data_IF_615171480223
#
_entry.id   IF_615171480223
#
_cell.length_a   1.000
_cell.length_b   1.000
_cell.length_c   1.000
_cell.angle_alpha   90.00
_cell.angle_beta   90.00
_cell.angle_gamma   90.00
#
_symmetry.space_group_name_H-M   'P 1'
#
loop_
_entity.id
_entity.type
_entity.pdbx_description
1 polymer ?
#
# COMPACT_ATOMS: atom_id res chain seq x y z
N UNK A 1 -25.54 -2.63 17.90
CA UNK A 1 -24.62 -3.80 17.11
C UNK A 1 -23.26 -2.43 17.83
N UNK A 2 -23.10 -1.56 17.01
CA UNK A 2 -22.11 -0.70 16.81
C UNK A 2 -21.89 0.48 17.69
N UNK A 3 -22.91 0.73 18.83
CA UNK A 3 -23.11 1.72 19.88
C UNK A 3 -22.92 0.96 21.11
N UNK A 4 -22.72 -0.19 21.31
CA UNK A 4 -22.68 -0.86 22.78
C UNK A 4 -20.93 -1.10 22.55
N UNK A 5 -20.66 -1.27 23.78
CA UNK A 5 -19.04 -1.22 24.22
C UNK A 5 -18.69 -0.24 23.16
N UNK A 6 -18.86 0.83 22.72
CA UNK A 6 -17.87 1.62 21.79
C UNK A 6 -17.14 2.37 22.40
N UNK A 7 -16.03 2.76 21.88
CA UNK A 7 -14.78 3.50 22.72
C UNK A 7 -15.50 5.23 23.05
N UNK A 8 -15.13 5.32 23.84
CA UNK A 8 -15.62 7.48 23.72
C UNK A 8 -15.48 7.64 22.30
N UNK A 9 -16.51 8.93 22.09
CA UNK A 9 -16.48 8.88 20.89
C UNK A 9 -15.56 10.63 20.85
N UNK A 10 -15.11 11.28 21.98
CA UNK A 10 -14.20 12.31 21.83
C UNK A 10 -12.79 11.42 21.99
N UNK A 11 -12.73 9.96 21.88
CA UNK A 11 -11.09 9.40 21.44
C UNK A 11 -10.71 8.81 19.80
N UNK A 12 -12.28 9.07 19.34
CA UNK A 12 -12.47 8.41 17.73
C UNK A 12 -12.97 9.40 16.68
N UNK A 13 -12.93 10.31 17.15
CA UNK A 13 -13.45 11.23 16.78
C UNK A 13 -13.26 12.75 17.02
N UNK A 14 -12.92 13.72 15.73
CA UNK A 14 -12.91 15.04 16.20
C UNK A 14 -14.18 16.04 16.21
N UNK A 15 -14.28 17.15 16.56
CA UNK A 15 -15.43 18.46 16.56
C UNK A 15 -16.24 17.96 15.43
N UNK A 16 -15.25 17.80 13.94
CA UNK A 16 -16.25 17.47 12.67
C UNK A 16 -16.38 16.51 12.76
N UNK A 17 -16.00 15.60 13.17
CA UNK A 17 -16.66 14.11 12.73
C UNK A 17 -15.31 13.45 12.09
N UNK A 18 -14.13 13.86 11.83
CA UNK A 18 -13.38 12.91 10.91
C UNK A 18 -12.74 12.14 12.37
N UNK A 19 -11.58 10.86 11.97
CA UNK A 19 -11.38 10.14 12.72
C UNK A 19 -9.78 11.24 13.59
N UNK A 20 -9.50 10.19 14.97
CA UNK A 20 -8.20 10.87 15.79
C UNK A 20 -7.52 9.76 14.76
N UNK A 21 -6.36 10.42 14.82
CA UNK A 21 -5.04 9.91 14.77
C UNK A 21 -5.01 8.21 15.39
N UNK A 22 -5.09 6.90 14.53
CA UNK A 22 -4.82 5.60 15.27
C UNK A 22 -6.20 4.89 15.72
N UNK A 23 -7.09 5.89 15.95
CA UNK A 23 -8.42 5.37 16.48
C UNK A 23 -9.09 4.27 16.10
N UNK A 24 -8.84 4.02 14.74
CA UNK A 24 -9.43 2.11 14.28
C UNK A 24 -8.75 1.01 14.74
N UNK A 25 -7.79 1.51 15.71
CA UNK A 25 -6.82 0.51 16.29
C UNK A 25 -7.65 0.37 17.84
N UNK A 26 -8.85 0.98 18.37
CA UNK A 26 -9.74 0.47 19.58
C UNK A 26 -10.59 -0.48 19.42
N UNK A 27 -10.43 -1.21 20.31
CA UNK A 27 -11.23 -2.80 20.29
C UNK A 27 -12.71 -2.43 20.30
N UNK A 28 -13.85 -2.81 19.75
CA UNK A 28 -15.38 -2.77 20.12
C UNK A 28 -15.42 -4.15 20.48
N UNK A 29 -16.83 -4.26 20.91
CA UNK A 29 -17.02 -5.71 22.04
C UNK A 29 -17.97 -6.27 20.97
N UNK A 30 -18.43 -5.79 19.45
CA UNK A 30 -19.36 -6.19 18.70
C UNK A 30 -18.11 -6.45 17.53
N UNK A 31 -16.94 -6.36 17.64
CA UNK A 31 -16.11 -6.12 15.98
C UNK A 31 -16.26 -7.28 15.20
N UNK A 32 -16.34 -8.33 15.81
CA UNK A 32 -16.51 -9.81 14.83
C UNK A 32 -17.72 -9.58 14.38
N UNK A 33 -18.43 -9.77 15.13
CA UNK A 33 -20.21 -9.46 14.31
C UNK A 33 -20.38 -8.79 13.15
N UNK A 34 -20.10 -7.55 13.84
CA UNK A 34 -20.34 -6.22 12.68
C UNK A 34 -19.30 -6.74 11.32
N UNK A 35 -18.11 -7.35 11.60
CA UNK A 35 -17.46 -7.66 10.39
C UNK A 35 -18.22 -8.72 9.70
N UNK A 36 -18.72 -9.89 10.37
CA UNK A 36 -19.77 -10.48 9.32
C UNK A 36 -21.17 -9.83 8.97
N UNK A 37 -21.96 -9.11 9.74
CA UNK A 37 -22.89 -8.22 8.60
C UNK A 37 -21.86 -6.99 7.24
N UNK A 38 -21.20 -6.77 7.64
CA UNK A 38 -20.42 -6.25 6.45
C UNK A 38 -19.89 -7.12 5.48
N UNK A 39 -19.62 -8.43 5.63
CA UNK A 39 -19.38 -9.51 4.53
C UNK A 39 -20.57 -9.81 3.82
N UNK A 40 -21.61 -9.85 4.68
CA UNK A 40 -22.96 -10.80 3.99
C UNK A 40 -23.03 -9.67 2.34
N UNK A 41 -23.88 -10.32 1.36
CA UNK A 41 -24.42 -9.67 0.25
C UNK A 41 -25.60 -9.00 0.38
N UNK A 42 -25.49 -7.52 -0.25
CA UNK A 42 -26.49 -6.86 0.38
C UNK A 42 -26.79 -5.76 -1.13
N UNK A 43 -27.94 -5.30 -1.51
CA UNK A 43 -27.70 -4.02 -2.43
C UNK A 43 -26.51 -2.84 -1.94
N UNK A 44 -26.40 -1.96 -3.09
CA UNK A 44 -25.77 -0.92 -2.91
C UNK A 44 -26.40 -0.15 -2.12
N UNK A 45 -28.02 -0.01 -2.02
CA UNK A 45 -28.39 1.14 -0.81
C UNK A 45 -28.68 0.52 0.86
N UNK A 46 -28.17 -0.78 1.15
CA UNK A 46 -27.39 -1.08 2.32
C UNK A 46 -26.46 -1.03 2.73
N UNK A 47 -25.41 -1.28 1.36
CA UNK A 47 -24.07 -1.23 2.09
C UNK A 47 -23.40 0.20 2.45
N UNK A 48 -24.72 0.77 1.58
CA UNK A 48 -24.75 2.50 2.03
C UNK A 48 -24.56 2.92 3.22
N UNK A 49 -26.21 2.38 3.49
CA UNK A 49 -26.60 2.84 5.05
C UNK A 49 -25.85 2.35 6.56
N UNK A 50 -25.09 0.81 5.70
CA UNK A 50 -24.05 0.33 6.48
C UNK A 50 -23.09 1.47 6.92
N UNK A 51 -22.35 2.36 5.60
CA UNK A 51 -21.09 3.04 5.59
C UNK A 51 -21.71 4.15 6.43
N UNK A 52 -22.94 4.75 5.99
CA UNK A 52 -23.13 5.82 6.87
C UNK A 52 -23.29 5.52 8.78
N UNK A 53 -23.77 4.25 8.56
CA UNK A 53 -23.30 4.19 10.64
C UNK A 53 -22.27 3.82 11.02
N UNK A 54 -21.46 3.07 10.36
CA UNK A 54 -20.06 2.75 10.31
C UNK A 54 -19.41 4.80 10.84
N UNK A 55 -19.28 4.88 9.80
CA UNK A 55 -19.03 6.76 9.99
C UNK A 55 -19.52 7.33 10.87
N UNK A 56 -20.72 7.78 11.28
CA UNK A 56 -20.97 8.29 12.28
C UNK A 56 -20.75 7.85 13.65
N UNK A 57 -20.63 6.44 13.93
CA UNK A 57 -20.28 6.18 14.91
C UNK A 57 -18.64 5.68 15.49
N UNK A 58 -18.01 5.81 14.20
CA UNK A 58 -16.45 6.09 14.17
C UNK A 58 -15.91 4.97 14.26
N UNK A 59 -16.78 3.60 13.95
CA UNK A 59 -16.33 2.39 13.33
C UNK A 59 -15.48 2.27 11.98
N UNK A 60 -14.31 3.25 12.06
CA UNK A 60 -13.42 3.14 11.15
C UNK A 60 -12.97 1.45 10.11
N UNK A 61 -13.04 0.52 11.07
CA UNK A 61 -12.06 -1.10 10.13
C UNK A 61 -13.32 -0.99 9.49
N UNK A 62 -14.53 -0.65 9.77
CA UNK A 62 -16.07 -1.16 8.92
C UNK A 62 -16.36 -0.26 7.76
N UNK A 63 -16.07 0.77 8.31
CA UNK A 63 -16.48 1.84 7.28
C UNK A 63 -15.03 1.77 6.19
N UNK A 64 -14.02 1.49 6.24
CA UNK A 64 -13.07 1.60 5.34
C UNK A 64 -13.30 0.32 4.32
N UNK A 65 -13.38 -0.95 4.85
CA UNK A 65 -14.26 -2.17 4.36
C UNK A 65 -15.78 -2.01 3.45
N UNK A 66 -16.16 -1.40 3.81
CA UNK A 66 -17.39 -0.97 3.26
C UNK A 66 -16.82 0.58 1.91
N UNK A 67 -16.11 1.41 2.13
CA UNK A 67 -15.62 2.02 1.08
C UNK A 67 -14.63 1.03 0.20
N UNK A 68 -14.21 0.24 0.47
CA UNK A 68 -13.67 -0.94 -0.81
C UNK A 68 -14.78 -1.87 -1.57
N UNK A 69 -16.02 -1.76 -1.01
CA UNK A 69 -16.89 -2.83 -1.45
C UNK A 69 -17.79 -2.01 -2.35
N UNK A 70 -17.92 -0.63 -2.33
CA UNK A 70 -18.82 0.59 -2.55
C UNK A 70 -17.91 1.46 -4.05
N UNK A 71 -16.70 0.96 -3.74
CA UNK A 71 -15.68 1.83 -4.52
C UNK A 71 -15.30 3.36 -4.40
N UNK A 72 -15.96 3.76 -3.22
CA UNK A 72 -15.52 4.88 -2.39
C UNK A 72 -13.86 5.36 -1.85
N UNK A 73 -12.97 4.87 -3.11
CA UNK A 73 -11.61 5.02 -2.74
C UNK A 73 -11.29 6.59 -2.29
N UNK A 74 -11.81 7.82 -3.15
CA UNK A 74 -11.13 8.96 -2.20
C UNK A 74 -11.41 9.29 -0.99
N UNK A 75 -12.68 8.93 -0.33
CA UNK A 75 -13.45 8.97 0.65
C UNK A 75 -12.58 8.12 1.82
N UNK A 76 -12.26 7.00 1.16
CA UNK A 76 -11.16 6.17 2.20
C UNK A 76 -10.20 6.71 2.15
N UNK A 77 -9.40 7.17 1.34
CA UNK A 77 -8.37 7.95 1.75
C UNK A 77 -8.14 9.11 2.36
N UNK A 78 -9.20 9.61 2.16
CA UNK A 78 -9.49 11.09 3.85
C UNK A 78 -9.18 10.40 4.54
N UNK A 79 -10.03 8.91 5.22
CA UNK A 79 -10.03 8.65 6.67
C UNK A 79 -8.42 8.01 6.72
N UNK A 80 -8.03 7.34 5.65
CA UNK A 80 -6.78 6.98 6.33
C UNK A 80 -6.22 8.00 6.54
N UNK A 81 -5.65 9.05 5.71
CA UNK A 81 -4.76 9.97 6.13
C UNK A 81 -5.01 10.68 7.17
N UNK A 82 -6.21 10.64 7.93
CA UNK A 82 -6.87 11.00 9.33
C UNK A 82 -6.34 10.37 10.32
N UNK A 83 -6.41 8.93 9.77
CA UNK A 83 -6.07 7.92 11.27
C UNK A 83 -4.30 7.80 11.21
N UNK A 84 -3.65 8.82 10.49
CA UNK A 84 -2.20 8.83 10.10
C UNK A 84 -1.61 7.37 10.79
N UNK A 85 -1.84 6.59 9.97
CA UNK A 85 -1.48 5.41 9.94
C UNK A 85 -1.16 4.54 8.08
N UNK A 86 -0.01 4.79 8.11
CA UNK A 86 0.72 4.11 6.60
C UNK A 86 0.44 2.84 6.19
N UNK A 87 0.16 1.81 7.36
CA UNK A 87 -0.29 0.32 7.45
C UNK A 87 -1.73 0.34 6.48
N UNK A 88 -2.12 1.06 6.63
CA UNK A 88 -3.34 1.17 6.06
C UNK A 88 -3.22 1.43 4.62
N UNK A 89 -2.31 2.13 3.91
CA UNK A 89 -1.83 2.02 2.56
C UNK A 89 -1.38 0.85 1.70
N UNK A 90 0.10 0.26 2.98
CA UNK A 90 0.74 -0.72 2.05
C UNK A 90 0.52 -1.96 3.04
N UNK A 91 -0.29 -2.04 3.61
CA UNK A 91 -1.17 -3.80 4.22
C UNK A 91 -1.60 -4.40 3.76
N UNK A 92 -1.70 -5.91 4.09
CA UNK A 92 -1.73 -7.44 3.18
C UNK A 92 -3.56 -6.62 3.18
N UNK A 93 -4.29 -5.84 3.93
CA UNK A 93 -5.77 -5.35 3.20
C UNK A 93 -5.92 -3.89 3.51
N UNK A 94 -4.61 -3.42 2.92
CA UNK A 94 -4.46 -1.91 2.89
C UNK A 94 -4.96 -1.32 1.54
N UNK A 95 -5.64 0.09 1.84
CA UNK A 95 -5.93 1.00 0.03
C UNK A 95 -4.75 1.06 -0.79
N UNK A 96 -3.63 0.23 -1.21
CA UNK A 96 -2.60 1.20 -1.99
C UNK A 96 -3.39 2.48 -2.92
N UNK A 97 -3.00 2.88 -3.42
CA UNK A 97 -3.07 4.45 -4.46
C UNK A 97 -2.51 3.38 -5.57
N UNK A 98 -3.66 3.83 -6.82
CA UNK A 98 -3.19 2.95 -8.13
C UNK A 98 -2.99 3.92 -9.02
N UNK A 99 -3.52 4.93 -8.83
CA UNK A 99 -3.23 6.17 -10.23
C UNK A 99 -2.58 6.98 -9.94
N UNK A 100 -2.17 8.12 -10.39
CA UNK A 100 -1.39 9.11 -10.25
C UNK A 100 -2.28 10.77 -9.75
N UNK A 101 -2.92 10.47 -9.76
CA UNK A 101 -4.49 11.06 -9.29
C UNK A 101 -5.02 11.00 -7.73
N UNK A 102 -4.92 9.72 -7.45
CA UNK A 102 -4.82 9.15 -6.15
C UNK A 102 -3.63 9.43 -5.13
N UNK A 103 -2.98 9.16 -5.66
CA UNK A 103 -1.02 9.54 -5.10
C UNK A 103 -1.42 11.09 -4.62
N UNK A 104 -1.99 12.08 -5.53
CA UNK A 104 -1.64 13.27 -5.17
C UNK A 104 -2.77 13.59 -4.52
N UNK A 105 -4.00 13.08 -4.12
CA UNK A 105 -4.86 13.42 -3.30
C UNK A 105 -4.07 12.82 -1.67
N UNK A 106 -3.83 11.70 -1.29
CA UNK A 106 -2.69 11.20 -0.28
C UNK A 106 -2.12 12.51 0.11
N UNK A 107 -1.29 12.44 -0.74
CA UNK A 107 -0.19 13.92 -0.48
C UNK A 107 -0.55 15.31 -0.15
N UNK A 108 -1.15 15.72 -0.90
CA UNK A 108 -2.06 17.30 -0.50
C UNK A 108 -2.71 17.26 1.07
N UNK A 109 -3.58 15.53 1.50
CA UNK A 109 -4.22 15.85 1.93
C UNK A 109 -3.15 15.42 3.40
N UNK A 110 -1.99 14.62 3.04
CA UNK A 110 -1.08 14.52 4.01
C UNK A 110 -0.27 15.75 4.60
N UNK A 111 -0.02 16.52 3.91
CA UNK A 111 0.77 17.83 3.41
C UNK A 111 0.28 18.79 4.47
N UNK A 112 -1.66 19.09 4.10
CA UNK A 112 -2.36 19.99 4.73
C UNK A 112 -2.69 19.71 6.79
N UNK A 113 -2.58 18.23 6.50
CA UNK A 113 -2.87 18.10 8.49
C UNK A 113 -1.83 18.11 8.78
N UNK A 114 -0.43 18.02 8.05
CA UNK A 114 0.83 18.30 8.91
C UNK A 114 0.85 20.04 9.15
N UNK A 115 0.87 20.29 8.32
CA UNK A 115 0.74 21.99 8.25
C UNK A 115 -0.22 22.71 9.15
N UNK A 116 -1.53 22.18 9.15
CA UNK A 116 -2.75 22.26 10.72
C UNK A 116 -2.27 22.11 11.68
N UNK A 117 -0.94 21.09 11.85
CA UNK A 117 -0.73 21.13 13.32
C UNK A 117 -1.37 19.94 13.94
N UNK A 118 -2.32 19.33 13.39
CA UNK A 118 -3.85 18.31 13.45
C UNK A 118 -2.82 16.81 14.31
N UNK A 119 -0.77 16.94 14.17
CA UNK A 119 -0.39 15.86 14.49
C UNK A 119 -0.70 16.17 16.40
N UNK A 120 -1.02 15.07 17.21
CA UNK A 120 -0.80 15.41 18.50
C UNK A 120 0.60 15.51 18.71
N UNK A 121 1.15 16.59 19.75
CA UNK A 121 2.81 16.68 20.19
C UNK A 121 3.13 15.06 20.97
N UNK A 122 4.11 14.67 20.24
CA UNK A 122 4.27 13.59 21.00
C UNK A 122 4.72 13.74 22.45
N UNK A 123 4.65 13.79 23.81
CA UNK A 123 4.80 13.48 24.58
C UNK A 123 6.46 13.01 24.46
N UNK A 124 7.49 14.11 25.53
CA UNK A 124 8.67 13.43 25.08
C UNK A 124 8.98 12.30 26.21
N UNK A 125 9.16 11.31 25.10
CA UNK A 125 9.33 9.97 25.67
C UNK A 125 8.75 8.69 24.88
N UNK A 126 7.66 9.35 23.99
CA UNK A 126 7.25 7.84 23.31
C UNK A 126 7.56 7.91 22.16
N UNK A 127 7.81 6.88 22.10
CA UNK A 127 8.57 6.03 20.57
C UNK A 127 8.05 6.12 19.53
N UNK A 128 7.76 7.33 18.20
CA UNK A 128 7.07 7.65 17.25
C UNK A 128 6.35 6.65 17.29
N UNK A 129 5.30 5.87 16.57
CA UNK A 129 4.52 4.89 16.57
C UNK A 129 4.98 4.64 14.99
N UNK A 130 5.71 3.40 14.52
CA UNK A 130 6.38 3.55 13.35
C UNK A 130 5.77 2.72 12.46
N UNK A 131 5.18 3.97 11.71
CA UNK A 131 4.01 4.07 10.52
C UNK A 131 2.95 5.40 10.63
N UNK A 132 3.72 6.09 11.34
CA UNK A 132 2.75 7.76 10.57
C UNK A 132 2.78 8.23 9.16
N UNK A 133 1.45 8.67 9.00
CA UNK A 133 0.99 9.24 7.71
C UNK A 133 1.69 10.13 7.24
N UNK A 134 2.86 11.11 7.24
CA UNK A 134 3.69 12.18 7.38
C UNK A 134 4.30 11.81 5.86
N UNK A 135 3.90 13.46 5.32
CA UNK A 135 4.30 13.54 3.82
C UNK A 135 5.49 12.88 2.91
N UNK A 136 6.50 12.70 3.82
CA UNK A 136 7.81 11.88 3.75
C UNK A 136 7.67 10.51 3.72
N UNK A 137 7.22 10.10 4.55
CA UNK A 137 6.36 8.68 4.18
C UNK A 137 5.62 8.55 3.22
N UNK A 138 4.43 8.95 2.92
CA UNK A 138 4.30 8.50 1.75
C UNK A 138 4.61 9.32 0.46
N UNK A 139 5.79 9.28 0.08
CA UNK A 139 6.61 9.77 -0.73
C UNK A 139 7.62 8.78 -0.88
N UNK A 140 7.87 7.99 0.22
CA UNK A 140 8.78 6.91 -0.02
C UNK A 140 7.96 5.68 -0.34
N UNK A 141 6.63 5.89 0.14
CA UNK A 141 5.79 4.84 -0.42
C UNK A 141 5.73 5.00 -1.82
N UNK A 142 5.16 6.41 -2.49
CA UNK A 142 5.17 6.64 -3.58
C UNK A 142 6.06 6.01 -4.62
N UNK A 143 7.37 6.48 -4.55
CA UNK A 143 9.27 6.31 -4.57
C UNK A 143 9.23 4.42 -4.39
N UNK A 144 8.72 3.80 -3.80
CA UNK A 144 8.72 2.31 -3.70
C UNK A 144 7.28 1.48 -4.40
N UNK A 145 6.44 2.35 -4.85
CA UNK A 145 5.55 1.60 -5.48
C UNK A 145 5.68 1.70 -7.39
N UNK A 146 6.11 3.22 -7.93
CA UNK A 146 6.18 3.85 -8.93
C UNK A 146 7.63 3.93 -9.41
N UNK A 147 8.34 3.75 -8.70
CA UNK A 147 10.00 4.27 -8.73
C UNK A 147 10.22 5.78 -8.25
N UNK A 148 11.32 6.14 -8.27
CA UNK A 148 11.99 6.97 -7.71
C UNK A 148 11.88 8.40 -8.78
N UNK A 149 12.12 8.26 -9.77
CA UNK A 149 11.95 8.82 -10.99
C UNK A 149 10.72 9.43 -11.53
N UNK A 150 10.06 8.50 -11.44
CA UNK A 150 8.09 8.68 -11.51
C UNK A 150 7.68 9.66 -10.41
N UNK A 151 8.03 9.08 -9.20
CA UNK A 151 7.57 9.64 -8.35
C UNK A 151 8.22 11.18 -8.09
N UNK A 152 9.67 11.26 -8.05
CA UNK A 152 10.05 12.93 -8.27
C UNK A 152 9.18 13.45 -9.13
N UNK A 153 9.38 12.65 -10.05
CA UNK A 153 7.66 13.42 -11.12
C UNK A 153 6.87 14.38 -10.61
N UNK A 154 5.92 13.46 -10.17
CA UNK A 154 4.70 13.59 -9.24
C UNK A 154 4.79 14.88 -8.28
N UNK A 155 5.84 14.33 -7.18
CA UNK A 155 6.16 15.17 -5.93
C UNK A 155 6.48 16.62 -6.57
N UNK A 156 7.12 17.34 -8.13
CA UNK A 156 7.73 18.13 -8.67
C UNK A 156 6.10 18.83 -9.44
N UNK A 157 5.16 18.56 -9.79
CA UNK A 157 4.02 18.82 -10.28
C UNK A 157 3.06 19.14 -8.82
N UNK A 158 3.18 18.28 -7.59
CA UNK A 158 2.04 18.50 -6.72
C UNK A 158 2.91 19.45 -5.72
N UNK A 159 3.50 20.49 -6.14
CA UNK A 159 4.64 21.42 -5.32
C UNK A 159 5.27 20.70 -4.11
N UNK A 160 4.84 19.86 -3.22
CA UNK A 160 5.74 19.01 -2.28
C UNK A 160 7.69 18.94 -2.58
N UNK A 161 7.65 18.64 -3.64
CA UNK A 161 9.14 18.76 -3.71
C UNK A 161 9.66 19.43 -2.88
N UNK A 162 9.65 20.92 -2.80
CA UNK A 162 10.41 21.74 -2.00
C UNK A 162 10.26 21.80 -0.42
N UNK A 163 9.28 20.78 0.15
CA UNK A 163 8.85 20.37 1.47
C UNK A 163 9.70 19.10 2.01
N UNK A 164 10.00 18.69 1.39
CA UNK A 164 10.61 16.60 1.46
C UNK A 164 11.98 17.65 2.26
N UNK A 165 12.38 16.70 3.25
CA UNK A 165 13.66 17.00 3.80
C UNK A 165 14.84 16.17 3.10
N UNK A 166 16.15 16.79 3.36
CA UNK A 166 17.23 16.00 2.78
C UNK A 166 17.83 14.47 3.20
N UNK A 167 16.57 14.02 3.90
CA UNK A 167 16.75 12.44 4.48
C UNK A 167 16.27 12.12 3.28
N UNK A 168 14.97 12.06 2.84
CA UNK A 168 14.10 11.71 1.93
C UNK A 168 15.03 12.16 0.68
N UNK A 169 15.17 12.98 -0.05
CA UNK A 169 16.36 13.35 -1.15
C UNK A 169 17.11 12.39 -1.51
N UNK A 170 18.07 12.11 -0.14
CA UNK A 170 19.34 10.67 -0.01
C UNK A 170 18.78 9.75 -0.71
N UNK A 171 17.52 9.26 0.18
CA UNK A 171 17.54 7.94 -0.10
C UNK A 171 16.54 7.73 -1.59
N UNK A 172 16.02 8.88 -2.21
CA UNK A 172 15.58 8.85 -3.68
C UNK A 172 16.46 8.74 -4.47
N UNK A 173 18.06 9.25 -3.72
CA UNK A 173 19.04 8.90 -4.75
C UNK A 173 19.60 7.66 -4.88
N UNK A 174 19.66 7.17 -3.66
CA UNK A 174 19.87 5.51 -3.54
C UNK A 174 19.41 4.58 -4.24
N UNK A 175 17.86 4.80 -4.34
CA UNK A 175 17.09 4.18 -4.66
C UNK A 175 17.37 4.49 -6.55
N UNK A 176 17.15 5.67 -6.89
CA UNK A 176 17.69 5.67 -8.44
C UNK A 176 18.64 4.68 -8.33
N UNK A 177 19.83 5.04 -8.19
CA UNK A 177 21.14 4.45 -8.07
C UNK A 177 20.63 3.29 -8.17
N UNK A 178 19.97 2.22 -6.97
CA UNK A 178 19.41 1.20 -7.34
C UNK A 178 18.80 0.36 -8.42
N UNK A 179 18.13 1.05 -8.90
CA UNK A 179 16.66 0.73 -9.81
C UNK A 179 17.92 0.74 -11.08
N UNK A 180 18.70 1.85 -11.29
CA UNK A 180 19.45 2.15 -12.69
C UNK A 180 20.74 1.13 -12.61
N UNK A 181 21.34 0.62 -11.58
CA UNK A 181 22.40 -0.59 -11.69
C UNK A 181 21.36 -1.92 -11.99
N UNK A 182 20.23 -2.22 -11.68
CA UNK A 182 19.77 -2.92 -11.18
C UNK A 182 18.72 -3.57 -12.73
N UNK A 183 18.54 -2.25 -13.53
CA UNK A 183 18.31 -2.54 -14.60
C UNK A 183 19.00 -2.48 -15.74
N UNK A 184 20.77 -2.00 -15.78
CA UNK A 184 21.61 -2.36 -16.07
C UNK A 184 21.65 -4.14 -15.97
N UNK A 185 21.91 -4.92 -14.83
CA UNK A 185 22.40 -5.82 -14.60
C UNK A 185 21.24 -6.76 -15.17
N UNK A 186 20.18 -6.38 -15.56
CA UNK A 186 18.83 -7.18 -15.84
C UNK A 186 18.84 -7.63 -17.23
N UNK A 187 19.24 -6.13 -18.14
CA UNK A 187 19.63 -5.91 -19.48
C UNK A 187 20.89 -6.56 -19.85
N UNK A 188 21.81 -6.83 -18.82
CA UNK A 188 23.45 -7.29 -19.26
C UNK A 188 22.95 -8.83 -19.23
N UNK A 189 22.16 -9.27 -18.40
CA UNK A 189 22.00 -10.64 -18.19
C UNK A 189 21.26 -11.33 -19.30
N UNK A 190 20.45 -10.82 -19.67
CA UNK A 190 19.29 -11.26 -21.10
C UNK A 190 19.92 -10.84 -21.96
N UNK A 191 21.17 -10.15 -22.30
CA UNK A 191 22.09 -9.98 -23.41
C UNK A 191 23.07 -11.29 -23.62
N UNK A 192 23.33 -11.63 -22.09
CA UNK A 192 24.44 -12.68 -21.76
C UNK A 192 23.96 -14.05 -22.38
N UNK A 193 22.07 -13.77 -21.68
CA UNK A 193 21.21 -14.89 -22.20
C UNK A 193 20.82 -15.37 -23.47
N UNK A 194 20.97 -14.00 -24.31
CA UNK A 194 20.43 -13.95 -25.67
C UNK A 194 21.95 -14.22 -26.55
N UNK A 195 23.07 -14.29 -26.12
CA UNK A 195 24.05 -14.47 -26.57
C UNK A 195 24.79 -15.97 -26.42
N UNK A 196 24.53 -16.11 -25.08
CA UNK A 196 24.37 -17.93 -25.21
C UNK A 196 23.03 -18.59 -26.00
N UNK A 197 21.74 -18.16 -25.89
CA UNK A 197 21.11 -18.94 -26.75
C UNK A 197 21.52 -18.82 -28.80
N UNK A 198 21.98 -17.73 -28.66
CA UNK A 198 22.73 -17.19 -30.50
C UNK A 198 23.54 -18.47 -30.67
N UNK A 199 24.37 -19.23 -29.49
CA UNK A 199 25.67 -20.02 -29.42
C UNK A 199 25.34 -21.44 -29.85
N UNK A 200 24.22 -22.08 -28.93
CA UNK A 200 23.95 -23.38 -28.85
C UNK A 200 23.00 -23.47 -29.66
N UNK A 201 22.58 -25.10 -30.08
CA UNK A 201 21.79 -25.20 -30.79
C UNK A 201 20.17 -25.23 -30.34
N UNK A 202 19.22 -24.83 -31.75
CA UNK A 202 17.66 -24.50 -31.66
C UNK A 202 16.83 -25.18 -30.53
N UNK A 203 17.26 -26.66 -30.22
CA UNK A 203 16.32 -27.20 -29.80
C UNK A 203 16.35 -27.41 -27.90
N UNK A 204 17.03 -26.90 -27.13
CA UNK A 204 17.38 -26.35 -25.62
C UNK A 204 17.07 -25.13 -25.20
N UNK A 205 17.20 -24.08 -26.42
CA UNK A 205 16.65 -23.02 -25.90
C UNK A 205 15.47 -22.05 -25.46
N UNK A 206 14.28 -22.73 -25.86
CA UNK A 206 12.73 -22.26 -24.96
C UNK A 206 12.57 -22.46 -24.14
N UNK A 207 13.02 -23.83 -23.58
CA UNK A 207 12.55 -24.02 -22.37
C UNK A 207 13.25 -23.17 -21.11
N UNK A 208 14.49 -23.28 -21.07
CA UNK A 208 14.70 -21.97 -19.95
C UNK A 208 14.80 -20.70 -20.35
N UNK A 209 14.60 -20.18 -21.43
CA UNK A 209 14.23 -18.37 -21.45
C UNK A 209 12.99 -18.24 -20.63
N UNK A 210 11.88 -19.39 -21.01
CA UNK A 210 10.69 -19.50 -20.56
C UNK A 210 10.50 -19.66 -19.33
N UNK A 211 11.33 -20.19 -18.31
CA UNK A 211 11.09 -20.43 -16.93
C UNK A 211 11.83 -19.00 -16.34
N UNK A 212 12.85 -18.63 -17.00
CA UNK A 212 13.37 -17.43 -16.33
C UNK A 212 12.66 -15.83 -16.43
N UNK A 213 12.35 -15.98 -17.49
CA UNK A 213 10.82 -14.76 -17.73
C UNK A 213 10.03 -14.23 -17.11
N UNK A 214 9.46 -15.66 -17.11
CA UNK A 214 8.07 -15.76 -16.00
C UNK A 214 8.03 -15.47 -14.85
N UNK A 215 9.78 -15.74 -14.42
CA UNK A 215 9.63 -15.35 -12.73
C UNK A 215 9.73 -13.66 -12.56
N UNK A 216 9.75 -12.89 -13.09
CA UNK A 216 10.10 -11.51 -13.00
C UNK A 216 8.72 -10.20 -13.24
N UNK A 217 8.20 -10.01 -12.88
CA UNK A 217 7.19 -8.81 -12.19
C UNK A 217 5.98 -8.69 -12.94
N UNK A 218 5.06 -9.80 -12.73
CA UNK A 218 3.70 -9.04 -12.94
C UNK A 218 2.96 -7.84 -12.24
N UNK A 219 3.20 -7.17 -12.33
CA UNK A 219 2.27 -6.18 -11.78
C UNK A 219 1.13 -5.84 -13.06
N UNK A 220 0.43 -6.65 -12.89
CA UNK A 220 -1.34 -6.16 -13.31
C UNK A 220 -2.28 -7.51 -13.03
N UNK A 221 -3.26 -7.24 -12.51
CA UNK A 221 -4.30 -9.08 -12.28
C UNK A 221 -4.51 -9.72 -13.66
N UNK A 222 -4.21 -10.66 -13.59
CA UNK A 222 -5.09 -11.46 -15.03
C UNK A 222 -6.32 -11.68 -14.80
N UNK A 223 -7.26 -11.41 -15.37
CA UNK A 223 -8.69 -11.53 -15.45
C UNK A 223 -9.11 -13.14 -15.40
N UNK A 224 -10.51 -13.87 -14.98
CA UNK A 224 -10.38 -14.73 -14.96
C UNK A 224 -11.07 -15.53 -16.40
N UNK A 225 -9.90 -16.25 -17.11
CA UNK A 225 -10.86 -17.18 -17.79
C UNK A 225 -10.90 -18.64 -17.74
N UNK A 226 -12.16 -18.49 -17.64
CA UNK A 226 -12.84 -19.84 -17.26
C UNK A 226 -12.05 -20.66 -17.97
N UNK A 227 -11.36 -21.92 -17.62
CA UNK A 227 -11.61 -23.54 -18.70
C UNK A 227 -10.55 -24.39 -18.07
N UNK A 228 -11.46 -25.76 -17.47
CA UNK A 228 -10.28 -26.81 -17.84
C UNK A 228 -9.30 -27.40 -16.74
N UNK A 229 -10.13 -27.84 -15.41
CA UNK A 229 -10.00 -29.21 -14.89
C UNK A 229 -8.72 -29.94 -15.25
N UNK A 230 -8.08 -30.38 -14.36
CA UNK A 230 -7.90 -32.10 -13.55
C UNK A 230 -6.27 -32.49 -14.17
N UNK A 231 -5.45 -32.90 -12.80
CA UNK A 231 -5.10 -34.17 -12.65
C UNK A 231 -3.51 -34.03 -13.26
N UNK A 232 -2.53 -34.33 -12.63
CA UNK A 232 -2.56 -34.99 -11.16
C UNK A 232 -1.06 -35.24 -10.39
N UNK A 233 -0.92 -35.21 -9.17
CA UNK A 233 0.21 -35.75 -8.24
C UNK A 233 1.67 -35.55 -8.38
N UNK A 234 2.51 -35.05 -8.23
CA UNK A 234 3.61 -35.20 -7.49
C UNK A 234 4.58 -34.58 -6.49
N UNK A 235 5.24 -33.99 -5.52
CA UNK A 235 5.90 -33.58 -4.75
C UNK A 235 7.25 -34.01 -4.99
N UNK A 236 8.36 -33.52 -4.28
CA UNK A 236 8.22 -32.63 -3.33
C UNK A 236 10.09 -31.38 -3.39
N UNK A 237 9.66 -30.76 -2.55
CA UNK A 237 10.88 -29.61 -2.59
C UNK A 237 10.59 -28.21 -2.52
N UNK A 238 10.73 -27.25 -1.25
CA UNK A 238 10.70 -25.84 -1.42
C UNK A 238 11.27 -25.20 -1.76
N UNK A 239 11.54 -24.20 -2.80
CA UNK A 239 12.62 -23.57 -3.05
C UNK A 239 12.20 -22.21 -3.13
N UNK A 240 12.65 -21.37 -1.81
CA UNK A 240 12.21 -20.43 -1.38
C UNK A 240 13.50 -19.58 -0.93
N UNK A 241 14.00 -19.13 -2.21
CA UNK A 241 15.53 -18.33 -2.15
C UNK A 241 14.92 -17.49 -3.51
N UNK A 242 14.93 -15.90 -3.24
CA UNK A 242 15.11 -15.03 -4.31
C UNK A 242 13.76 -14.07 -4.61
N UNK A 243 13.65 -13.41 -3.31
CA UNK A 243 12.97 -12.19 -3.17
C UNK A 243 13.30 -11.79 -1.92
N UNK A 244 14.30 -12.13 -1.05
CA UNK A 244 14.84 -11.48 0.21
C UNK A 244 15.78 -9.99 0.38
N UNK A 245 16.63 -9.93 -0.94
CA UNK A 245 17.64 -9.23 -0.87
C UNK A 245 17.53 -7.57 -0.92
N UNK A 246 16.50 -7.77 -1.88
CA UNK A 246 16.06 -6.29 -2.41
C UNK A 246 15.00 -5.80 -0.93
N UNK A 247 14.35 -6.26 -0.59
CA UNK A 247 13.10 -6.17 0.86
C UNK A 247 14.08 -5.86 1.93
N UNK A 248 15.21 -6.90 2.44
CA UNK A 248 16.33 -6.53 3.39
C UNK A 248 16.81 -5.14 3.21
N UNK A 249 17.28 -4.67 1.93
CA UNK A 249 18.32 -3.55 1.61
C UNK A 249 17.17 -2.15 2.21
N UNK A 250 15.89 -2.36 1.77
CA UNK A 250 14.60 -1.51 2.36
C UNK A 250 14.82 -0.94 3.12
N UNK A 251 13.95 -2.76 4.36
CA UNK A 251 13.91 -2.55 5.47
C UNK A 251 15.14 -2.22 6.50
N UNK A 252 16.40 -1.96 6.17
CA UNK A 252 17.42 -1.72 6.76
C UNK A 252 17.86 -0.19 6.62
N UNK A 253 16.91 0.57 5.53
CA UNK A 253 17.27 2.29 5.87
C UNK A 253 15.94 2.56 5.60
N UNK A 254 14.92 1.99 6.35
CA UNK A 254 13.87 2.55 7.20
C UNK A 254 13.84 2.53 8.78
N UNK A 255 14.21 1.66 9.28
CA UNK A 255 14.67 1.74 10.92
C UNK A 255 15.41 2.87 11.10
#
# INVERSE_FOLDING_TARGET
AVSHDAPHTADIMDAAGNPRPHSHRFSWGFAQLIGHFIQLPADQDTKEKMADICKHSGFWPGFLALCAQLEWRLEAFTIIVHLDDISLLDGENGLMPETVEEWRVVLELAGSLHEAGHRPALHNGDVEPSGSLDPESVALLLAKTIGPERALAVLQDSGLAGRLSHRFTTVCDILSIAEKRQRHCSSSMCNILLLLSTSCSPTFSLSLCSLLCLGRWSLSPPAPCWAAQHLALSGPIPRRVDSVYVQNIIMHCIS
#
